data_IF_826525198350
#
_entry.id   IF_826525198350
#
_cell.length_a   1.000
_cell.length_b   1.000
_cell.length_c   1.000
_cell.angle_alpha   90.00
_cell.angle_beta   90.00
_cell.angle_gamma   90.00
#
_symmetry.space_group_name_H-M   'P 1'
#
loop_
_entity.id
_entity.type
_entity.pdbx_description
1 polymer ?
#
# COMPACT_ATOMS: atom_id res chain seq x y z
N UNK A 1 11.83 15.73 -7.26
CA UNK A 1 11.67 16.12 -6.53
C UNK A 1 12.18 17.25 -5.48
N UNK A 2 12.98 17.76 -6.16
CA UNK A 2 13.43 19.34 -5.76
C UNK A 2 12.41 20.05 -5.31
N UNK A 3 11.51 20.15 -6.04
CA UNK A 3 10.45 21.08 -6.13
C UNK A 3 9.01 20.13 -5.26
N UNK A 4 9.03 19.14 -5.36
CA UNK A 4 8.31 18.36 -4.14
C UNK A 4 7.72 19.24 -2.90
N UNK A 5 6.85 19.26 -2.66
CA UNK A 5 6.65 19.53 -1.13
C UNK A 5 7.09 18.16 -0.26
N UNK A 6 7.58 18.44 1.01
CA UNK A 6 8.08 17.61 2.43
C UNK A 6 6.89 16.29 2.28
N UNK A 7 7.76 15.45 2.35
CA UNK A 7 6.98 14.00 2.62
C UNK A 7 7.41 13.44 3.72
N UNK A 8 6.75 12.66 4.47
CA UNK A 8 6.95 11.59 5.31
C UNK A 8 7.27 10.31 5.05
N UNK A 9 7.35 9.89 3.70
CA UNK A 9 7.62 8.66 3.57
C UNK A 9 6.73 7.90 3.53
N UNK A 10 6.75 6.44 2.80
CA UNK A 10 6.58 5.14 3.08
C UNK A 10 6.46 4.45 4.12
N UNK A 11 5.92 4.62 5.21
CA UNK A 11 5.56 4.09 6.83
C UNK A 11 5.28 3.77 7.60
N UNK A 12 4.76 3.11 8.46
CA UNK A 12 3.76 2.63 8.86
C UNK A 12 1.91 2.09 8.01
N UNK A 13 2.05 1.34 6.91
CA UNK A 13 1.35 1.31 5.80
C UNK A 13 0.77 2.67 5.88
N UNK A 14 1.02 4.20 6.07
CA UNK A 14 0.21 5.34 6.03
C UNK A 14 0.21 6.10 4.94
N UNK A 15 0.76 5.35 3.37
CA UNK A 15 0.88 6.13 2.14
C UNK A 15 -0.62 6.02 1.72
N UNK A 16 -1.13 4.98 1.49
CA UNK A 16 -2.37 5.19 0.69
C UNK A 16 -3.68 5.68 1.51
N UNK A 17 -3.54 5.79 2.74
CA UNK A 17 -4.46 6.24 3.89
C UNK A 17 -4.23 7.94 3.58
N UNK A 18 -2.84 8.93 4.31
CA UNK A 18 -2.62 9.91 4.30
C UNK A 18 -2.39 10.40 3.01
N UNK A 19 -1.17 10.16 2.66
CA UNK A 19 -1.06 10.69 1.13
C UNK A 19 -2.14 10.83 0.31
N UNK A 20 -2.89 9.36 -0.05
CA UNK A 20 -3.84 9.22 -0.84
C UNK A 20 -4.87 10.73 -0.14
N UNK A 21 -5.15 10.66 0.61
CA UNK A 21 -6.14 11.96 1.50
C UNK A 21 -5.78 13.24 1.30
N UNK A 22 -4.37 13.91 1.51
CA UNK A 22 -4.16 14.60 0.68
C UNK A 22 -4.24 15.02 -0.31
N UNK A 23 -3.80 14.02 -1.44
CA UNK A 23 -3.75 14.11 -2.83
C UNK A 23 -5.15 14.29 -3.11
N UNK A 24 -6.19 13.33 -2.56
CA UNK A 24 -8.03 13.73 -3.54
C UNK A 24 -7.69 15.07 -2.66
N UNK A 25 -7.53 15.89 -1.76
CA UNK A 25 -7.90 17.00 -1.24
C UNK A 25 -7.68 18.16 -1.82
N UNK A 26 -6.42 18.30 -2.32
CA UNK A 26 -5.29 18.70 -3.53
C UNK A 26 -5.82 18.88 -4.61
N UNK A 27 -6.89 17.63 -5.04
CA UNK A 27 -7.32 17.59 -6.34
C UNK A 27 -8.31 18.34 -6.67
N UNK A 28 -9.26 18.17 -5.48
CA UNK A 28 -10.53 18.58 -4.93
C UNK A 28 -10.50 19.94 -5.04
N UNK A 29 -9.48 21.01 -4.42
CA UNK A 29 -9.19 22.39 -4.89
C UNK A 29 -8.68 22.53 -5.89
N UNK A 30 -7.87 21.74 -6.72
CA UNK A 30 -7.65 22.10 -8.26
C UNK A 30 -9.01 22.39 -8.98
N UNK A 31 -9.53 21.06 -9.16
CA UNK A 31 -11.22 21.20 -9.49
C UNK A 31 -11.71 22.20 -9.24
N UNK A 32 -12.09 22.91 -7.98
CA UNK A 32 -12.98 23.69 -7.46
C UNK A 32 -12.80 25.14 -8.15
N UNK A 33 -11.16 25.47 -8.74
CA UNK A 33 -10.57 26.26 -8.41
C UNK A 33 -10.76 26.24 -10.92
N UNK A 34 -10.56 25.26 -11.32
CA UNK A 34 -11.00 25.40 -12.69
C UNK A 34 -12.22 25.47 -12.54
N UNK A 35 -13.43 25.13 -11.99
CA UNK A 35 -14.81 25.20 -12.27
C UNK A 35 -15.43 26.21 -11.79
N UNK A 36 -14.71 27.24 -10.96
CA UNK A 36 -14.98 28.75 -10.56
C UNK A 36 -14.22 29.86 -11.67
N UNK A 37 -13.33 29.47 -12.42
CA UNK A 37 -12.61 30.01 -13.87
C UNK A 37 -13.77 29.69 -14.78
N UNK A 38 -14.29 28.63 -15.18
CA UNK A 38 -14.85 28.17 -16.50
C UNK A 38 -16.20 29.03 -15.68
N UNK A 39 -16.97 28.82 -14.84
CA UNK A 39 -17.88 29.75 -14.88
C UNK A 39 -18.05 30.52 -14.55
N UNK A 40 -17.27 31.70 -14.40
CA UNK A 40 -17.15 32.91 -14.83
C UNK A 40 -17.39 33.56 -15.95
N UNK A 41 -15.91 32.70 -16.76
CA UNK A 41 -15.65 33.21 -17.79
C UNK A 41 -16.30 32.22 -19.58
N UNK A 42 -16.85 30.94 -19.59
CA UNK A 42 -17.59 30.55 -20.40
C UNK A 42 -18.95 29.97 -20.06
N UNK A 43 -19.41 30.16 -18.53
CA UNK A 43 -20.54 29.45 -18.50
C UNK A 43 -21.74 30.97 -17.48
N UNK A 44 -21.77 31.65 -18.15
CA UNK A 44 -22.86 32.56 -17.57
C UNK A 44 -23.01 33.12 -16.27
N UNK A 45 -21.27 32.52 -15.25
CA UNK A 45 -21.39 32.79 -13.70
C UNK A 45 -22.11 31.70 -13.39
N UNK A 46 -22.17 30.68 -13.72
CA UNK A 46 -22.46 29.21 -13.27
C UNK A 46 -22.49 28.90 -11.76
N UNK A 47 -23.50 28.26 -11.34
CA UNK A 47 -22.66 28.08 -9.69
C UNK A 47 -21.67 26.71 -10.17
N UNK A 48 -20.81 26.36 -8.94
CA UNK A 48 -20.12 25.33 -8.90
C UNK A 48 -20.90 23.75 -9.25
N UNK A 49 -21.90 24.06 -8.56
CA UNK A 49 -22.80 22.37 -8.94
C UNK A 49 -23.40 22.27 -9.91
N UNK A 50 -23.56 23.23 -10.76
CA UNK A 50 -23.93 22.86 -11.74
C UNK A 50 -23.00 22.60 -12.76
N UNK A 51 -21.47 22.66 -12.91
CA UNK A 51 -20.41 22.32 -13.76
C UNK A 51 -20.21 21.15 -13.03
N UNK A 52 -19.36 20.04 -14.32
CA UNK A 52 -19.05 19.50 -14.18
C UNK A 52 -17.48 19.24 -15.23
N UNK A 53 -16.68 18.00 -15.04
CA UNK A 53 -15.29 18.10 -15.51
C UNK A 53 -15.58 16.27 -16.26
N UNK A 54 -15.90 16.13 -16.97
CA UNK A 54 -15.66 14.72 -17.81
C UNK A 54 -14.60 14.57 -18.81
N UNK A 55 -13.61 13.34 -19.22
CA UNK A 55 -12.53 13.43 -19.70
C UNK A 55 -11.90 14.68 -20.39
N UNK A 56 -11.51 15.72 -19.36
CA UNK A 56 -11.07 17.07 -19.61
C UNK A 56 -11.61 18.08 -20.09
N UNK A 57 -12.95 17.99 -20.23
CA UNK A 57 -13.81 18.77 -20.65
C UNK A 57 -14.73 19.33 -19.75
N UNK A 58 -14.91 20.77 -19.59
CA UNK A 58 -16.30 21.35 -18.42
C UNK A 58 -17.41 21.24 -19.41
N UNK A 59 -18.58 20.72 -18.47
CA UNK A 59 -19.63 20.85 -19.14
C UNK A 59 -20.38 21.73 -18.26
N UNK A 60 -22.10 21.97 -18.02
CA UNK A 60 -23.05 21.43 -17.51
C UNK A 60 -24.06 20.55 -16.99
N UNK A 61 -24.35 20.05 -15.98
CA UNK A 61 -24.76 18.73 -15.35
C UNK A 61 -26.22 18.45 -16.00
N UNK A 62 -26.89 19.22 -16.51
CA UNK A 62 -28.30 19.31 -16.52
C UNK A 62 -28.51 19.60 -18.33
N UNK A 63 -27.55 20.30 -18.78
CA UNK A 63 -28.06 20.29 -20.15
C UNK A 63 -27.38 18.92 -21.00
N UNK A 64 -28.32 19.13 -22.02
CA UNK A 64 -28.42 17.86 -23.31
C UNK A 64 -26.32 18.18 -23.62
N UNK A 65 -25.69 17.54 -23.61
CA UNK A 65 -24.04 17.43 -23.55
C UNK A 65 -23.62 18.00 -24.70
N UNK A 66 -24.43 18.51 -26.08
CA UNK A 66 -23.98 19.19 -27.00
C UNK A 66 -24.12 20.65 -27.10
N UNK A 67 -24.31 21.53 -25.84
CA UNK A 67 -24.59 23.18 -25.65
C UNK A 67 -23.58 23.91 -25.60
N UNK A 68 -23.12 23.27 -24.43
CA UNK A 68 -21.50 24.53 -23.80
C UNK A 68 -20.87 23.16 -23.46
N UNK A 69 -19.19 23.25 -23.76
CA UNK A 69 -18.19 22.40 -23.73
C UNK A 69 -17.20 23.10 -23.39
N UNK A 70 -16.12 23.32 -22.71
CA UNK A 70 -14.92 23.94 -22.76
C UNK A 70 -13.85 22.90 -22.62
N UNK A 71 -13.05 22.89 -22.72
CA UNK A 71 -11.83 21.76 -22.22
C UNK A 71 -10.71 22.63 -21.68
N UNK A 72 -10.45 21.74 -20.57
CA UNK A 72 -9.45 22.42 -19.31
C UNK A 72 -8.04 23.27 -19.77
N UNK A 73 -7.66 22.66 -21.22
CA UNK A 73 -6.64 23.86 -21.59
C UNK A 73 -7.13 25.24 -22.19
N UNK A 74 -8.60 25.91 -22.99
CA UNK A 74 -8.96 26.74 -22.71
C UNK A 74 -9.18 27.60 -21.58
N UNK A 75 -10.10 26.46 -20.62
CA UNK A 75 -9.71 27.07 -19.49
C UNK A 75 -8.39 27.82 -18.66
N UNK A 76 -7.52 27.21 -18.47
CA UNK A 76 -6.14 27.28 -18.72
C UNK A 76 -5.37 28.95 -18.92
N UNK A 77 -6.31 29.26 -20.47
CA UNK A 77 -5.31 29.60 -21.73
C UNK A 77 -5.91 31.17 -21.21
N UNK A 78 -7.17 31.41 -20.94
CA UNK A 78 -7.42 32.32 -20.11
C UNK A 78 -6.67 33.22 -18.84
N UNK A 79 -5.99 31.84 -18.11
CA UNK A 79 -5.26 32.23 -16.95
C UNK A 79 -4.10 32.88 -17.73
N UNK A 80 -3.53 32.92 -18.68
CA UNK A 80 -2.01 32.82 -19.35
C UNK A 80 -2.53 34.57 -19.81
N UNK A 81 -3.73 34.41 -19.86
CA UNK A 81 -3.92 36.07 -21.01
C UNK A 81 -3.89 37.42 -20.14
N UNK A 82 -4.69 36.58 -18.59
CA UNK A 82 -5.12 38.20 -17.68
C UNK A 82 -3.75 38.59 -17.10
N UNK A 83 -2.85 38.09 -16.95
CA UNK A 83 -1.81 37.74 -15.51
C UNK A 83 -0.01 38.83 -16.44
N UNK A 84 -0.67 39.47 -17.87
CA UNK A 84 0.66 40.56 -18.39
C UNK A 84 1.95 39.46 -18.05
N UNK A 85 2.15 38.04 -18.58
CA UNK A 85 2.90 37.49 -18.75
C UNK A 85 3.90 36.69 -17.15
N UNK A 86 3.08 37.07 -16.05
CA UNK A 86 3.02 36.44 -14.95
C UNK A 86 2.86 34.61 -15.21
N UNK A 87 3.21 33.26 -15.27
CA UNK A 87 3.00 31.80 -14.92
C UNK A 87 1.90 32.02 -14.07
N UNK A 88 0.49 31.88 -14.46
CA UNK A 88 -0.77 31.84 -13.60
C UNK A 88 -0.53 30.01 -13.54
N UNK A 89 -0.50 29.35 -12.60
CA UNK A 89 -0.82 28.22 -12.29
C UNK A 89 -1.93 27.95 -11.05
N UNK A 90 -2.64 26.81 -11.73
CA UNK A 90 -3.98 26.08 -10.51
C UNK A 90 -3.04 25.33 -9.72
N UNK A 91 -2.98 25.65 -8.35
CA UNK A 91 -2.70 24.61 -7.34
C UNK A 91 -3.09 24.57 -6.53
N UNK A 92 -3.74 23.17 -6.26
CA UNK A 92 -4.93 22.27 -5.29
C UNK A 92 -4.15 22.21 -3.83
N UNK A 93 -5.01 23.02 -2.90
CA UNK A 93 -4.20 22.84 -1.63
C UNK A 93 -5.33 22.61 -0.80
N UNK A 94 -5.09 20.98 0.06
CA UNK A 94 -5.98 20.77 1.37
C UNK A 94 -6.62 22.03 2.37
N UNK A 95 -7.60 22.54 2.00
CA UNK A 95 -8.51 22.95 2.80
C UNK A 95 -8.73 22.80 4.16
N UNK A 96 -8.83 20.71 4.38
CA UNK A 96 -9.14 20.56 5.40
C UNK A 96 -8.54 19.68 5.96
N UNK A 97 -8.07 19.90 7.52
CA UNK A 97 -7.31 19.18 7.68
C UNK A 97 -7.49 17.14 7.69
N UNK A 98 -6.82 16.36 7.11
CA UNK A 98 -7.20 15.26 8.06
C UNK A 98 -8.02 14.79 9.16
N UNK A 99 -9.38 14.36 8.97
CA UNK A 99 -9.67 13.85 10.34
C UNK A 99 -8.92 13.93 11.68
N UNK A 100 -9.60 13.78 13.00
CA UNK A 100 -8.41 13.37 13.90
C UNK A 100 -8.61 11.97 13.82
N UNK A 101 -7.19 11.37 14.19
CA UNK A 101 -6.56 9.76 14.07
C UNK A 101 -7.52 8.90 15.33
N UNK A 102 -8.56 9.43 15.45
CA UNK A 102 -9.39 8.78 16.61
C UNK A 102 -10.16 7.67 15.61
N UNK A 103 -10.09 7.36 14.63
CA UNK A 103 -10.89 6.24 13.82
C UNK A 103 -9.45 5.59 12.87
N UNK A 104 -9.41 4.72 14.21
CA UNK A 104 -7.98 3.88 13.15
C UNK A 104 -8.78 2.98 12.06
N UNK A 105 -7.89 3.38 11.16
CA UNK A 105 -8.07 2.45 9.54
C UNK A 105 -7.77 1.39 9.89
N UNK A 106 -8.61 0.40 10.67
CA UNK A 106 -7.80 -1.51 10.85
C UNK A 106 -7.91 -2.14 9.59
N UNK A 107 -6.67 -2.98 9.58
CA UNK A 107 -6.58 -3.69 8.59
C UNK A 107 -6.88 -5.30 9.28
N UNK A 108 -7.03 -6.00 8.26
CA UNK A 108 -7.28 -7.75 8.57
C UNK A 108 -6.70 -8.51 7.35
N UNK A 109 -5.97 -9.67 7.74
CA UNK A 109 -5.66 -10.35 7.06
C UNK A 109 -5.27 -11.76 7.20
N UNK A 110 -5.60 -12.89 6.93
CA UNK A 110 -5.36 -14.31 7.06
C UNK A 110 -4.50 -14.62 5.98
N UNK A 111 -3.28 -15.36 6.12
CA UNK A 111 -2.57 -16.21 5.39
C UNK A 111 -2.42 -17.61 6.00
N UNK A 112 -2.27 -18.68 4.77
CA UNK A 112 -2.52 -20.06 4.48
C UNK A 112 -1.21 -20.56 4.08
N UNK A 113 -0.04 -21.43 4.61
CA UNK A 113 1.00 -22.18 4.15
C UNK A 113 0.97 -23.45 4.02
N UNK A 114 1.13 -24.31 3.07
CA UNK A 114 1.63 -25.29 2.73
C UNK A 114 3.48 -25.78 3.03
N UNK A 115 3.71 -26.17 4.00
CA UNK A 115 5.69 -26.63 3.67
C UNK A 115 5.47 -27.84 3.73
N UNK A 116 6.30 -28.50 3.33
CA UNK A 116 7.19 -29.62 3.31
C UNK A 116 8.66 -29.09 3.90
N UNK A 117 8.75 -30.07 5.31
CA UNK A 117 9.83 -30.44 6.22
C UNK A 117 10.39 -31.39 5.97
N UNK A 118 12.00 -31.78 5.72
CA UNK A 118 12.86 -32.31 6.00
C UNK A 118 13.09 -32.67 6.70
N UNK A 119 12.94 -34.32 7.90
CA UNK A 119 13.29 -33.98 9.27
C UNK A 119 15.00 -34.59 9.32
N UNK A 120 15.43 -34.96 8.63
CA UNK A 120 16.63 -35.61 8.50
C UNK A 120 17.74 -34.14 8.79
N UNK A 121 17.58 -32.83 7.66
CA UNK A 121 18.11 -32.39 7.19
C UNK A 121 17.70 -30.55 8.03
N UNK A 122 16.32 -30.55 8.31
CA UNK A 122 15.59 -29.58 9.41
C UNK A 122 15.32 -28.55 8.25
N UNK A 123 15.21 -28.78 6.82
CA UNK A 123 14.87 -27.63 5.46
C UNK A 123 13.16 -27.38 5.29
N UNK A 124 12.93 -26.44 5.65
CA UNK A 124 11.67 -26.34 5.54
C UNK A 124 11.80 -25.56 3.92
N UNK A 125 10.45 -25.95 2.83
CA UNK A 125 10.24 -25.87 1.39
C UNK A 125 9.19 -24.93 1.58
N UNK A 126 8.34 -24.11 0.99
CA UNK A 126 7.33 -23.10 1.14
C UNK A 126 6.92 -23.75 -0.40
N UNK A 127 5.14 -24.37 -0.46
CA UNK A 127 4.69 -25.00 -1.46
C UNK A 127 3.97 -24.05 -2.04
N UNK A 128 2.91 -24.06 -0.94
CA UNK A 128 1.58 -22.91 -1.34
C UNK A 128 1.32 -21.83 -0.56
N UNK A 129 0.87 -20.58 -0.97
CA UNK A 129 0.90 -19.73 -0.74
C UNK A 129 -0.39 -18.66 -0.51
N UNK A 130 -1.60 -18.66 0.00
CA UNK A 130 -2.68 -18.24 0.12
C UNK A 130 -2.57 -16.97 0.95
N UNK A 131 -3.65 -16.16 0.34
CA UNK A 131 -3.47 -14.56 1.22
C UNK A 131 -4.99 -14.50 1.39
N UNK A 132 -5.88 -13.85 2.16
CA UNK A 132 -6.64 -12.82 2.26
C UNK A 132 -6.58 -12.05 2.73
N UNK A 133 -6.68 -10.26 1.94
CA UNK A 133 -6.16 -9.26 2.26
C UNK A 133 -7.73 -8.52 2.34
N UNK A 134 -7.86 -7.51 3.70
CA UNK A 134 -9.00 -6.09 3.60
C UNK A 134 -7.97 -5.26 4.00
N UNK A 135 -7.92 -4.43 2.85
CA UNK A 135 -7.15 -2.94 2.86
C UNK A 135 -8.47 -2.11 2.12
N UNK A 136 -9.60 -2.32 3.22
CA UNK A 136 -10.66 -1.48 2.40
C UNK A 136 -11.07 -1.45 0.79
N UNK A 137 -11.24 -0.80 0.08
CA UNK A 137 -11.48 -0.66 -1.06
C UNK A 137 -10.19 -0.59 -2.19
N UNK A 138 -10.11 -1.57 -2.92
CA UNK A 138 -8.92 -1.89 -3.80
C UNK A 138 -8.42 -0.86 -4.97
N UNK A 139 -7.79 0.22 -4.50
CA UNK A 139 -7.41 0.85 -5.98
C UNK A 139 -6.65 0.57 -6.97
N UNK A 140 -5.68 -0.37 -6.24
CA UNK A 140 -4.64 -1.02 -7.63
C UNK A 140 -4.92 -2.37 -6.79
N UNK A 141 -5.25 -3.38 -7.77
CA UNK A 141 -5.37 -5.07 -7.48
C UNK A 141 -4.02 -5.57 -7.70
N UNK A 142 -2.95 -5.21 -8.80
CA UNK A 142 -1.90 -5.38 -9.64
C UNK A 142 -0.85 -5.37 -7.90
N UNK A 143 -1.07 -3.89 -7.92
CA UNK A 143 0.11 -3.44 -6.96
C UNK A 143 -0.49 -3.89 -5.70
N UNK A 144 -1.57 -3.96 -5.39
CA UNK A 144 -1.74 -4.53 -4.02
C UNK A 144 -1.84 -6.15 -3.59
N UNK A 145 -1.76 -6.55 -4.74
CA UNK A 145 -1.50 -8.07 -4.33
C UNK A 145 -0.16 -8.29 -4.67
N UNK A 146 0.90 -7.83 -5.53
CA UNK A 146 2.47 -7.90 -5.61
C UNK A 146 2.70 -6.99 -3.76
N UNK A 147 1.95 -6.23 -2.62
CA UNK A 147 2.71 -6.07 -1.46
C UNK A 147 2.24 -7.19 -1.02
N UNK A 148 1.03 -7.65 -0.72
CA UNK A 148 0.89 -8.57 -0.12
C UNK A 148 1.75 -9.74 -0.26
N UNK A 149 1.82 -10.65 -1.36
CA UNK A 149 3.15 -11.62 -1.45
C UNK A 149 3.87 -11.05 -0.93
N UNK A 150 4.78 -9.71 -1.35
CA UNK A 150 6.05 -9.35 -0.64
C UNK A 150 5.88 -9.17 0.51
N UNK A 151 5.16 -8.76 1.45
CA UNK A 151 4.59 -9.06 3.02
C UNK A 151 4.50 -10.55 3.60
N UNK A 152 3.91 -11.83 2.46
CA UNK A 152 4.57 -12.83 3.11
C UNK A 152 5.70 -13.45 2.56
N UNK A 153 6.56 -12.98 1.92
CA UNK A 153 8.03 -13.46 1.67
C UNK A 153 9.13 -12.77 2.81
N UNK A 154 8.07 -11.74 3.38
CA UNK A 154 9.18 -10.53 4.95
C UNK A 154 8.78 -11.51 5.99
N UNK A 155 7.37 -12.42 5.78
CA UNK A 155 7.33 -12.84 6.98
C UNK A 155 7.64 -14.06 6.96
N UNK A 156 7.46 -14.85 5.78
CA UNK A 156 7.81 -16.35 5.88
C UNK A 156 10.20 -16.57 6.13
N UNK A 157 10.59 -15.40 5.60
CA UNK A 157 11.84 -14.69 6.09
C UNK A 157 12.30 -15.09 7.65
N UNK A 158 11.51 -13.57 7.90
CA UNK A 158 11.42 -13.95 9.49
C UNK A 158 11.22 -14.99 10.21
N UNK A 159 10.19 -16.01 10.02
CA UNK A 159 10.20 -17.52 10.57
C UNK A 159 11.10 -18.41 9.94
N UNK A 160 12.06 -18.15 9.27
CA UNK A 160 12.92 -19.51 8.81
C UNK A 160 14.06 -18.90 8.89
N UNK A 161 14.43 -18.11 8.25
CA UNK A 161 16.09 -17.30 8.54
C UNK A 161 16.35 -16.67 8.74
N UNK A 162 15.81 -15.08 9.13
CA UNK A 162 16.19 -14.03 9.60
C UNK A 162 16.25 -13.95 10.92
N UNK A 163 17.99 -13.87 11.31
CA UNK A 163 18.35 -13.71 12.27
C UNK A 163 19.13 -13.20 12.71
N UNK A 164 19.42 -11.72 13.13
CA UNK A 164 20.45 -10.87 13.83
C UNK A 164 21.73 -11.78 14.71
N UNK A 165 22.95 -12.13 14.78
CA UNK A 165 23.45 -12.37 16.21
C UNK A 165 24.31 -11.01 16.49
N UNK A 166 24.48 -11.16 17.39
CA UNK A 166 24.92 -9.84 18.42
C UNK A 166 26.52 -10.36 19.29
N UNK A 167 27.28 -10.11 19.37
CA UNK A 167 28.56 -10.34 20.71
C UNK A 167 28.25 -9.85 21.65
N UNK A 168 27.64 -10.77 22.74
CA UNK A 168 27.52 -10.65 23.71
C UNK A 168 28.45 -9.96 24.83
N UNK A 169 29.65 -9.65 24.67
CA UNK A 169 30.47 -8.87 25.18
C UNK A 169 30.14 -7.08 24.55
N UNK A 170 30.30 -7.06 23.43
CA UNK A 170 30.41 -5.76 22.65
C UNK A 170 28.76 -5.09 22.28
N UNK A 171 28.29 -6.00 22.07
CA UNK A 171 26.99 -5.60 21.34
C UNK A 171 26.91 -5.32 19.83
N UNK A 172 28.22 -5.70 19.26
CA UNK A 172 28.04 -6.11 17.81
C UNK A 172 27.50 -6.60 17.12
N UNK A 173 27.60 -5.96 16.32
CA UNK A 173 26.42 -7.18 14.86
C UNK A 173 27.27 -8.19 14.39
N UNK A 174 27.27 -9.78 14.74
CA UNK A 174 28.14 -10.57 13.72
C UNK A 174 28.08 -10.70 11.98
N UNK A 175 26.61 -10.94 11.83
CA UNK A 175 25.99 -11.17 10.78
C UNK A 175 25.56 -9.80 9.75
N UNK A 176 26.02 -8.72 10.08
CA UNK A 176 25.19 -7.64 9.28
C UNK A 176 25.97 -7.28 7.75
N UNK A 177 25.94 -9.43 7.07
CA UNK A 177 26.09 -8.74 5.57
C UNK A 177 25.49 -9.63 5.36
N UNK A 178 24.94 -9.49 3.85
CA UNK A 178 23.96 -10.38 3.09
C UNK A 178 24.69 -11.64 2.90
N UNK A 179 25.71 -12.16 2.95
CA UNK A 179 26.14 -13.33 3.03
C UNK A 179 25.90 -14.02 3.97
N UNK A 180 25.71 -13.77 5.39
CA UNK A 180 25.71 -14.47 6.90
C UNK A 180 24.26 -14.01 7.23
N UNK A 181 23.72 -12.72 6.58
CA UNK A 181 22.45 -12.28 7.56
C UNK A 181 21.47 -13.23 5.97
N UNK A 182 20.89 -14.12 6.37
CA UNK A 182 19.71 -14.70 5.27
C UNK A 182 18.42 -14.60 5.07
N UNK A 183 18.07 -14.17 3.56
CA UNK A 183 16.80 -13.57 3.24
C UNK A 183 16.73 -14.62 2.14
N UNK A 184 14.90 -15.17 2.22
CA UNK A 184 14.76 -15.83 1.24
C UNK A 184 14.46 -15.27 0.02
N UNK A 185 14.79 -15.95 -1.01
CA UNK A 185 15.18 -15.74 -2.32
C UNK A 185 13.73 -15.55 -3.12
N UNK A 186 13.31 -15.13 -4.45
CA UNK A 186 12.41 -15.36 -5.56
C UNK A 186 12.51 -17.24 -5.75
N UNK A 187 13.53 -17.90 -5.57
CA UNK A 187 13.30 -19.13 -5.42
C UNK A 187 12.56 -20.16 -4.56
N UNK A 188 12.91 -19.47 -3.64
CA UNK A 188 12.24 -20.44 -2.00
C UNK A 188 11.27 -19.75 -1.61
N UNK A 189 10.20 -18.61 -2.70
CA UNK A 189 8.75 -18.65 -2.35
C UNK A 189 8.01 -19.13 -2.89
N UNK A 190 6.78 -19.97 -3.34
CA UNK A 190 6.14 -20.68 -4.29
C UNK A 190 5.37 -19.70 -5.52
N UNK A 191 5.90 -20.42 -6.15
CA UNK A 191 5.65 -19.97 -7.51
C UNK A 191 3.95 -19.39 -7.75
N UNK A 192 3.22 -19.84 -7.25
CA UNK A 192 1.55 -19.55 -7.10
C UNK A 192 1.39 -19.14 -5.89
N UNK A 193 1.72 -17.88 -5.45
CA UNK A 193 0.62 -16.79 -4.22
C UNK A 193 -0.41 -16.79 -5.37
N UNK A 194 -1.38 -17.30 -4.59
CA UNK A 194 -2.97 -16.21 -4.60
C UNK A 194 -2.98 -15.40 -3.74
N UNK A 195 -3.67 -14.15 -3.88
CA UNK A 195 -4.54 -13.53 -2.67
C UNK A 195 -5.74 -12.99 -3.06
N UNK A 196 -6.54 -12.77 -2.58
CA UNK A 196 -8.20 -12.78 -1.88
C UNK A 196 -8.16 -11.06 -1.36
N UNK A 197 -9.27 -10.40 -1.93
CA UNK A 197 -9.51 -9.17 -1.73
C UNK A 197 -11.15 -9.38 -0.81
N UNK A 198 -10.92 -8.96 0.44
CA UNK A 198 -12.07 -8.68 0.92
C UNK A 198 -12.86 -7.54 0.86
N UNK A 199 -13.56 -7.12 0.35
CA UNK A 199 -13.79 -5.71 -0.29
C UNK A 199 -15.07 -5.19 0.89
N UNK A 200 -13.86 -4.16 1.88
CA UNK A 200 -14.74 -3.10 3.01
C UNK A 200 -15.02 -1.63 2.37
N UNK A 201 -15.52 -1.21 3.18
CA UNK A 201 -15.32 0.48 2.95
C UNK A 201 -14.62 1.18 4.30
N UNK A 202 -14.22 2.12 4.27
CA UNK A 202 -13.14 2.97 5.27
C UNK A 202 -13.97 4.65 4.50
N UNK A 203 -14.82 5.02 5.91
CA UNK A 203 -15.34 6.06 5.78
C UNK A 203 -14.34 7.42 5.70
N UNK A 204 -13.12 7.20 6.30
CA UNK A 204 -12.69 7.97 5.67
C UNK A 204 -11.25 7.98 5.00
N UNK A 205 -10.82 6.78 4.41
CA UNK A 205 -9.99 6.66 3.75
C UNK A 205 -10.20 7.38 2.16
N UNK A 206 -8.98 7.15 1.41
CA UNK A 206 -9.73 7.89 -0.07
C UNK A 206 -10.04 6.41 -0.87
N UNK A 207 -11.33 7.10 -1.44
CA UNK A 207 -12.17 5.95 -2.18
C UNK A 207 -12.58 5.06 -1.28
N UNK A 208 -12.46 5.03 0.13
CA UNK A 208 -12.54 4.08 0.67
C UNK A 208 -11.51 2.86 1.03
N UNK A 209 -10.34 3.37 0.76
CA UNK A 209 -9.48 2.47 1.00
C UNK A 209 -8.70 2.48 2.13
N UNK A 210 -7.87 1.51 2.72
CA UNK A 210 -7.04 1.75 3.88
C UNK A 210 -5.48 1.45 3.13
N UNK A 211 -4.62 1.56 3.72
CA UNK A 211 -3.03 0.59 4.23
C UNK A 211 -3.38 -0.24 4.28
N UNK A 212 -1.67 -1.23 3.55
CA UNK A 212 -1.60 -2.47 3.55
C UNK A 212 -0.04 -2.85 3.35
N UNK A 213 0.39 -1.67 3.61
CA UNK A 213 2.23 -2.19 3.72
C UNK A 213 2.45 -3.01 4.74
N UNK A 214 2.27 -3.34 5.98
CA UNK A 214 3.45 -4.01 6.70
C UNK A 214 2.47 -5.40 7.15
N UNK A 215 0.72 -5.17 7.28
CA UNK A 215 -0.10 -5.92 7.81
C UNK A 215 -0.05 -7.80 7.57
N UNK A 216 0.64 -7.61 6.00
CA UNK A 216 1.15 -8.94 5.55
C UNK A 216 1.71 -9.52 5.93
N UNK A 217 3.04 -8.92 6.76
CA UNK A 217 4.26 -9.47 7.27
C UNK A 217 3.86 -10.22 8.56
N UNK A 218 3.56 -9.79 9.62
CA UNK A 218 2.52 -10.49 10.48
C UNK A 218 1.95 -11.95 10.22
N UNK A 219 0.79 -11.78 9.52
CA UNK A 219 0.59 -13.14 9.47
C UNK A 219 1.46 -13.89 8.57
N UNK A 220 2.16 -13.66 7.45
CA UNK A 220 3.21 -14.57 7.05
C UNK A 220 3.89 -15.15 8.33
N UNK A 221 4.18 -14.84 9.41
CA UNK A 221 5.20 -14.98 10.36
C UNK A 221 4.52 -16.72 11.09
N UNK A 222 3.71 -16.39 11.75
CA UNK A 222 2.44 -16.61 12.19
C UNK A 222 2.15 -18.40 10.99
N UNK A 223 1.74 -18.29 9.96
CA UNK A 223 1.56 -19.23 9.35
C UNK A 223 2.56 -20.17 8.52
N UNK A 224 3.81 -19.68 8.76
CA UNK A 224 4.70 -20.53 8.57
C UNK A 224 5.05 -21.36 9.86
N UNK A 225 5.02 -20.71 11.07
CA UNK A 225 5.45 -21.44 11.91
C UNK A 225 4.03 -22.61 12.66
N UNK A 226 2.80 -21.93 12.01
CA UNK A 226 1.77 -22.99 12.29
C UNK A 226 2.14 -24.05 11.15
N UNK A 227 2.14 -24.22 10.07
CA UNK A 227 2.60 -24.94 9.19
C UNK A 227 3.32 -26.15 9.34
N UNK A 228 4.76 -25.44 9.78
CA UNK A 228 5.57 -26.42 10.20
C UNK A 228 5.60 -26.91 11.53
N UNK A 229 4.77 -27.31 12.75
CA UNK A 229 3.96 -27.22 13.43
C UNK A 229 3.10 -28.14 13.01
N UNK A 230 2.08 -27.99 12.15
CA UNK A 230 1.29 -29.24 11.67
C UNK A 230 2.15 -30.26 11.01
N UNK A 231 3.16 -29.79 10.28
CA UNK A 231 4.02 -31.20 9.80
C UNK A 231 4.64 -32.11 10.42
N UNK A 232 4.82 -31.56 11.49
CA UNK A 232 6.39 -32.02 12.46
C UNK A 232 5.44 -32.27 13.82
N UNK A 233 4.34 -32.18 14.68
CA UNK A 233 4.11 -32.14 15.70
C UNK A 233 4.51 -31.00 16.59
N UNK A 234 5.97 -30.63 16.59
CA UNK A 234 6.55 -29.74 17.43
C UNK A 234 6.30 -28.64 17.12
N UNK A 235 6.68 -27.55 18.29
CA UNK A 235 6.92 -26.24 17.87
C UNK A 235 8.44 -26.00 18.25
N UNK A 236 9.03 -24.90 17.26
CA UNK A 236 10.21 -24.77 16.86
C UNK A 236 10.75 -23.41 17.01
N UNK A 237 11.00 -22.75 18.21
CA UNK A 237 11.53 -21.14 18.02
C UNK A 237 12.36 -20.70 16.82
N UNK A 238 11.43 -19.36 16.84
CA UNK A 238 11.81 -18.60 15.51
C UNK A 238 13.31 -18.17 15.78
N UNK A 239 13.92 -18.05 14.80
CA UNK A 239 13.98 -18.36 13.30
C UNK A 239 13.77 -19.65 13.50
N UNK A 240 13.01 -20.55 12.46
CA UNK A 240 12.97 -21.49 12.10
C UNK A 240 14.40 -22.46 11.33
N UNK A 241 15.63 -22.14 12.16
CA UNK A 241 16.79 -22.76 11.07
C UNK A 241 16.61 -24.35 10.75
N UNK A 242 17.33 -24.64 9.99
CA UNK A 242 17.49 -26.51 9.97
C UNK A 242 18.03 -26.99 11.38
N UNK A 243 19.15 -26.17 11.47
CA UNK A 243 19.99 -26.76 13.07
C UNK A 243 18.51 -27.12 14.22
N UNK A 244 18.11 -25.62 14.22
CA UNK A 244 16.48 -25.50 15.51
C UNK A 244 15.45 -26.62 14.99
N UNK A 245 15.37 -26.97 13.74
CA UNK A 245 14.15 -27.48 13.33
C UNK A 245 14.75 -29.55 13.92
N UNK A 246 15.82 -29.78 13.38
CA UNK A 246 16.67 -31.01 13.77
C UNK A 246 16.57 -31.24 15.39
N UNK A 247 17.04 -30.09 16.19
CA UNK A 247 17.07 -30.25 17.48
C UNK A 247 16.22 -30.65 18.10
N UNK A 248 14.81 -29.71 17.59
CA UNK A 248 13.43 -30.01 18.19
C UNK A 248 12.96 -31.08 17.84
N UNK A 249 13.57 -31.64 16.81
CA UNK A 249 12.82 -33.10 16.37
C UNK A 249 13.66 -34.23 16.82
N UNK A 250 14.43 -34.09 18.17
CA UNK A 250 15.23 -35.05 19.17
C UNK A 250 16.89 -35.44 18.13
N UNK A 251 16.96 -34.35 17.39
CA UNK A 251 18.32 -35.22 16.70
C UNK A 251 19.25 -34.10 17.60
N UNK A 252 20.42 -35.11 17.24
CA UNK A 252 21.50 -34.88 17.75
C UNK A 252 22.14 -33.75 17.38
#
# INVERSE_FOLDING_TARGET
TDSCPWSHGSLASNTMYRVGWATRAAANDARRQLLEIAGREFFDNAALDDLDITEGIVHLRNEDASNRRVSISEVLHVLRSDTLGQTSSITGRPAVPMPPATTFARQFGAQFVEVEVDIETGQIKLLDFVAAQDSGTVVNPQVLKNQVVGGGICGAGFAIYEHLVFDEDTGAIKNGNLLDYKLLRAADFPWKAEVLFAESYDPVGPFGARGAGESPIAAGISAVAQAVYNATGVWVDLPMTPERVVRALGGV
#
